data_IF_360853318061
#
_entry.id   IF_360853318061
#
_cell.length_a   1.000
_cell.length_b   1.000
_cell.length_c   1.000
_cell.angle_alpha   90.00
_cell.angle_beta   90.00
_cell.angle_gamma   90.00
#
_symmetry.space_group_name_H-M   'P 1'
#
loop_
_entity.id
_entity.type
_entity.pdbx_description
1 polymer ?
#
# COMPACT_ATOMS: atom_id res chain seq x y z
N UNK A 1 8.10 17.32 -2.59
CA UNK A 1 8.81 16.57 -3.36
C UNK A 1 8.88 15.30 -3.48
N UNK A 2 9.37 14.64 -2.71
CA UNK A 2 9.59 13.40 -2.77
C UNK A 2 9.07 12.11 -3.23
N UNK A 3 7.79 12.57 -1.88
CA UNK A 3 5.91 11.77 -1.84
C UNK A 3 5.77 12.13 -3.69
N UNK A 4 6.03 13.60 -3.91
CA UNK A 4 5.17 13.23 -5.36
C UNK A 4 6.35 12.55 -6.42
N UNK A 5 7.26 12.63 -6.41
CA UNK A 5 8.17 11.79 -7.32
C UNK A 5 7.76 10.24 -6.80
N UNK A 6 7.58 9.85 -6.39
CA UNK A 6 7.48 8.31 -5.34
C UNK A 6 5.72 7.92 -6.40
N UNK A 7 5.21 8.81 -5.96
CA UNK A 7 3.60 8.93 -6.43
C UNK A 7 3.79 9.05 -8.27
N UNK A 8 4.58 9.68 -9.07
CA UNK A 8 4.64 9.80 -10.75
C UNK A 8 5.10 8.36 -10.55
N UNK A 9 6.38 7.81 -10.25
CA UNK A 9 7.19 6.35 -10.60
C UNK A 9 6.03 5.68 -10.66
N UNK A 10 5.56 5.51 -9.28
CA UNK A 10 4.13 4.54 -9.54
C UNK A 10 3.04 4.28 -10.33
N UNK A 11 2.65 6.48 -10.48
CA UNK A 11 1.59 6.11 -11.67
C UNK A 11 1.85 5.76 -13.48
N UNK A 12 3.31 6.12 -13.26
CA UNK A 12 3.37 5.89 -14.77
C UNK A 12 3.60 4.04 -15.07
N UNK A 13 4.37 3.61 -14.04
CA UNK A 13 4.76 2.18 -14.20
C UNK A 13 3.07 1.70 -14.37
N UNK A 14 3.22 1.15 -15.45
CA UNK A 14 1.94 0.56 -15.74
C UNK A 14 1.15 -0.98 -14.15
N UNK A 15 2.46 -1.59 -14.18
CA UNK A 15 2.16 -3.01 -13.87
C UNK A 15 2.16 -2.37 -12.06
N UNK A 16 2.83 -1.33 -11.54
CA UNK A 16 3.05 -0.50 -10.21
C UNK A 16 1.53 -0.37 -9.64
N UNK A 17 1.12 0.48 -10.77
CA UNK A 17 -0.35 0.96 -11.33
C UNK A 17 -1.34 0.02 -10.67
N UNK A 18 -1.77 -0.92 -11.56
CA UNK A 18 -2.50 -1.80 -11.26
C UNK A 18 -2.26 -2.97 -10.27
N UNK A 19 -1.06 -3.28 -9.89
CA UNK A 19 -1.35 -3.75 -8.45
C UNK A 19 -1.33 -2.88 -7.24
N UNK A 20 -1.12 -2.14 -6.71
CA UNK A 20 -1.23 -0.71 -6.36
C UNK A 20 -3.25 -0.73 -6.16
N UNK A 21 -3.86 -0.78 -7.26
CA UNK A 21 -4.72 -0.82 -7.30
C UNK A 21 -6.13 -2.17 -6.53
N UNK A 22 -5.30 -3.12 -7.33
CA UNK A 22 -5.45 -4.55 -7.02
C UNK A 22 -5.60 -4.89 -5.29
N UNK A 23 -4.31 -4.82 -4.93
CA UNK A 23 -4.16 -5.09 -3.13
C UNK A 23 -4.69 -3.97 -2.51
N UNK A 24 -5.00 -3.07 -3.12
CA UNK A 24 -5.11 -1.51 -2.24
C UNK A 24 -6.92 -2.51 -2.34
N UNK A 25 -7.64 -2.77 -2.96
CA UNK A 25 -9.06 -3.10 -3.19
C UNK A 25 -8.78 -4.41 -1.68
N UNK A 26 -7.90 -5.44 -2.13
CA UNK A 26 -7.98 -6.63 -1.36
C UNK A 26 -7.77 -6.35 -0.02
N UNK A 27 -7.40 -5.72 -0.07
CA UNK A 27 -6.58 -4.73 1.51
C UNK A 27 -7.46 -3.97 2.49
N UNK A 28 -8.87 -3.34 1.53
CA UNK A 28 -9.70 -2.85 2.33
C UNK A 28 -11.10 -3.88 2.27
N UNK A 29 -11.79 -4.62 1.77
CA UNK A 29 -12.03 -6.13 2.10
C UNK A 29 -11.74 -6.80 2.92
N UNK A 30 -10.38 -7.14 2.72
CA UNK A 30 -9.91 -7.99 3.84
C UNK A 30 -9.76 -7.58 5.28
N UNK A 31 -9.58 -6.33 5.38
CA UNK A 31 -9.29 -5.32 6.64
C UNK A 31 -11.03 -5.16 7.14
N UNK A 32 -11.79 -4.68 6.59
CA UNK A 32 -13.11 -4.51 7.19
C UNK A 32 -13.60 -6.03 7.33
N UNK A 33 -13.84 -7.04 6.33
CA UNK A 33 -14.50 -8.05 7.07
C UNK A 33 -13.73 -8.57 7.86
N UNK A 34 -12.48 -8.35 8.72
CA UNK A 34 -11.85 -9.26 9.75
C UNK A 34 -12.96 -8.26 10.90
N UNK A 35 -12.93 -7.12 11.15
CA UNK A 35 -13.62 -6.37 11.89
C UNK A 35 -14.68 -5.83 12.07
N UNK A 36 -15.90 -6.04 11.10
CA UNK A 36 -17.23 -5.92 10.93
C UNK A 36 -18.15 -6.75 10.67
N UNK A 37 -19.29 -7.23 10.84
CA UNK A 37 -19.40 -8.34 11.02
C UNK A 37 -20.78 -8.22 9.46
N UNK A 38 -21.22 -7.41 8.63
CA UNK A 38 -21.62 -7.22 7.49
C UNK A 38 -19.91 -7.18 6.50
N UNK A 39 -20.07 -7.58 5.59
CA UNK A 39 -19.18 -7.80 4.71
C UNK A 39 -19.54 -6.56 4.01
N UNK A 40 -18.00 -5.31 3.18
CA UNK A 40 -18.44 -4.89 2.70
C UNK A 40 -18.46 -5.18 0.75
N UNK A 41 -19.10 -4.77 0.21
CA UNK A 41 -19.36 -5.15 -1.19
C UNK A 41 -17.91 -4.70 -1.56
N UNK A 42 -17.38 -5.60 -2.70
CA UNK A 42 -15.60 -5.22 -3.23
C UNK A 42 -15.86 -4.87 -4.31
N UNK A 43 -17.31 -4.76 -5.11
CA UNK A 43 -17.47 -4.38 -6.33
C UNK A 43 -17.91 -2.77 -6.25
N UNK A 44 -18.79 -2.61 -5.09
CA UNK A 44 -18.27 -1.04 -4.55
C UNK A 44 -16.93 -0.27 -4.26
N UNK A 45 -16.55 -0.93 -3.36
CA UNK A 45 -15.03 -0.56 -3.50
C UNK A 45 -14.25 -0.74 -4.66
N UNK A 46 -14.57 -1.05 -5.18
CA UNK A 46 -13.68 -0.95 -6.77
C UNK A 46 -13.73 0.36 -7.61
N UNK A 47 -15.41 0.71 -7.46
CA UNK A 47 -15.88 1.54 -7.84
C UNK A 47 -15.36 2.99 -7.25
N UNK A 48 -15.27 2.84 -6.11
CA UNK A 48 -15.27 3.75 -5.24
C UNK A 48 -13.06 4.09 -5.30
N UNK A 49 -12.82 3.46 -5.92
CA UNK A 49 -10.99 3.41 -5.92
C UNK A 49 -11.09 4.31 -7.30
N UNK A 50 -11.60 4.02 -8.33
CA UNK A 50 -11.55 4.71 -9.37
C UNK A 50 -12.27 6.24 -8.95
N UNK A 51 -13.16 6.53 -8.56
CA UNK A 51 -14.06 7.85 -8.40
C UNK A 51 -14.63 7.41 -7.04
N UNK A 52 -14.32 8.52 -6.34
CA UNK A 52 -14.84 7.91 -4.65
C UNK A 52 -16.40 8.14 -4.89
N UNK A 53 -17.14 8.96 -5.66
CA UNK A 53 -18.30 9.30 -5.44
C UNK A 53 -19.72 8.22 -6.06
N UNK A 54 -18.27 6.92 -6.72
CA UNK A 54 -19.43 6.02 -7.05
C UNK A 54 -19.14 4.76 -6.32
N UNK A 55 -19.88 4.07 -6.34
CA UNK A 55 -19.75 2.49 -5.98
C UNK A 55 -21.00 1.90 -4.87
N UNK A 56 -21.78 2.97 -4.49
CA UNK A 56 -22.70 2.89 -3.26
C UNK A 56 -22.16 2.60 -1.98
N UNK A 57 -21.30 2.91 -1.70
CA UNK A 57 -20.46 2.48 -0.15
C UNK A 57 -21.27 3.24 0.86
N UNK A 58 -21.67 3.09 1.91
CA UNK A 58 -21.84 4.23 3.27
C UNK A 58 -20.69 4.75 3.62
N UNK A 59 -21.04 6.08 4.17
CA UNK A 59 -20.21 7.48 4.63
C UNK A 59 -18.82 6.86 5.29
N UNK A 60 -19.52 5.42 6.74
CA UNK A 60 -18.35 5.01 7.33
C UNK A 60 -17.19 4.21 6.38
N UNK A 61 -18.17 3.19 5.97
CA UNK A 61 -16.79 2.46 4.19
C UNK A 61 -16.29 3.18 3.76
N UNK A 62 -16.47 4.74 3.05
CA UNK A 62 -15.63 5.51 2.42
C UNK A 62 -14.64 5.96 3.15
N UNK A 63 -14.74 6.28 4.07
CA UNK A 63 -14.08 6.82 5.59
C UNK A 63 -12.89 5.63 5.94
N UNK A 64 -13.62 4.18 5.86
CA UNK A 64 -12.32 3.34 5.99
C UNK A 64 -11.61 2.91 4.97
N UNK A 65 -12.52 2.88 3.93
CA UNK A 65 -11.69 3.10 2.40
C UNK A 65 -10.35 3.91 2.20
N UNK A 66 -10.75 5.05 2.35
CA UNK A 66 -9.86 6.37 2.43
C UNK A 66 -8.89 5.84 3.26
N UNK A 67 -8.91 5.49 4.55
CA UNK A 67 -7.70 5.74 5.50
C UNK A 67 -6.96 3.97 5.32
N UNK A 68 -7.15 2.84 4.12
CA UNK A 68 -6.54 1.69 4.24
C UNK A 68 -6.11 2.31 2.86
N UNK A 69 -6.16 3.35 2.16
CA UNK A 69 -6.52 3.45 0.79
C UNK A 69 -4.29 4.32 1.19
N UNK A 70 -4.85 5.45 1.80
CA UNK A 70 -3.23 5.96 2.39
C UNK A 70 -2.40 5.18 3.04
N UNK A 71 -2.99 3.78 3.70
CA UNK A 71 -1.97 3.18 4.14
C UNK A 71 -1.08 2.60 3.11
N UNK A 72 -2.24 1.80 1.78
CA UNK A 72 -1.39 1.31 1.29
C UNK A 72 -0.32 1.88 0.07
N UNK A 73 -1.29 3.12 -0.24
CA UNK A 73 -0.33 4.14 -1.21
C UNK A 73 1.14 4.48 0.15
N UNK A 74 1.44 4.74 1.19
CA UNK A 74 2.45 4.71 2.01
C UNK A 74 3.29 3.44 1.78
N UNK A 75 2.79 2.32 2.01
CA UNK A 75 3.71 0.85 1.91
C UNK A 75 4.32 1.15 0.46
N UNK A 76 3.62 1.22 -1.04
CA UNK A 76 4.24 1.26 -2.11
C UNK A 76 4.98 2.29 -2.28
N UNK A 77 4.84 3.69 -1.94
CA UNK A 77 5.94 4.61 -1.58
C UNK A 77 7.07 4.37 -0.75
N UNK A 78 7.06 3.52 -0.10
CA UNK A 78 8.02 2.98 0.90
C UNK A 78 9.21 2.02 0.07
N UNK A 79 8.37 1.56 -0.48
CA UNK A 79 8.80 0.15 -1.34
C UNK A 79 9.66 0.53 -2.74
N UNK A 80 9.17 1.58 -3.00
CA UNK A 80 10.01 2.42 -4.25
C UNK A 80 10.93 3.35 -3.85
N UNK A 81 10.82 3.51 -2.62
CA UNK A 81 12.02 4.21 -1.64
C UNK A 81 13.33 3.16 -1.92
N UNK A 82 12.87 2.01 -0.90
CA UNK A 82 13.67 1.06 -0.68
C UNK A 82 14.66 0.67 -2.01
N UNK A 83 13.88 0.64 -3.12
CA UNK A 83 14.56 0.17 -4.58
C UNK A 83 15.75 0.68 -5.08
N UNK A 84 15.14 2.23 -5.20
CA UNK A 84 15.88 3.65 -5.16
C UNK A 84 17.48 3.53 -4.36
N UNK A 85 16.87 3.46 -3.53
CA UNK A 85 18.10 3.36 -2.23
C UNK A 85 19.08 2.14 -2.29
N UNK A 86 18.35 1.05 -2.76
CA UNK A 86 19.80 -0.50 -2.85
C UNK A 86 20.15 -0.02 -3.63
N UNK A 87 19.68 0.46 -5.21
CA UNK A 87 20.70 1.12 -6.09
C UNK A 87 21.62 1.92 -6.29
N UNK A 88 21.62 3.01 -5.25
CA UNK A 88 22.17 3.56 -5.05
C UNK A 88 23.53 2.93 -4.38
N UNK A 89 23.00 2.51 -3.30
CA UNK A 89 24.02 1.98 -2.02
C UNK A 89 24.93 0.77 -3.07
N UNK A 90 24.25 0.09 -3.91
CA UNK A 90 25.20 -0.49 -4.75
C UNK A 90 25.83 0.14 -5.91
N UNK A 91 25.72 1.03 -6.27
CA UNK A 91 26.75 1.57 -7.11
C UNK A 91 27.45 2.24 -6.28
N UNK A 92 27.00 3.07 -4.76
CA UNK A 92 28.47 3.40 -4.00
C UNK A 92 30.02 2.01 -3.46
N UNK A 93 28.82 0.76 -3.67
CA UNK A 93 29.55 -0.58 -3.18
C UNK A 93 29.45 -0.74 -1.46
N UNK A 94 28.46 0.05 -0.71
CA UNK A 94 27.93 0.32 0.22
C UNK A 94 27.47 -1.08 0.43
N UNK A 95 26.77 -1.90 -0.55
CA UNK A 95 26.04 -3.75 -0.52
C UNK A 95 26.46 -4.40 -1.50
N UNK A 96 26.95 -5.16 -1.56
CA UNK A 96 27.41 -5.84 -2.26
C UNK A 96 26.11 -6.82 -3.60
N UNK A 97 24.98 -6.55 -2.85
CA UNK A 97 23.57 -7.41 -3.53
C UNK A 97 22.49 -7.47 -2.92
N UNK A 98 21.51 -7.06 -3.06
CA UNK A 98 20.17 -6.92 -2.97
C UNK A 98 20.02 -8.10 -1.60
N UNK A 99 20.57 -9.24 -1.47
CA UNK A 99 20.46 -10.12 -0.48
C UNK A 99 20.76 -9.71 1.19
N UNK A 100 22.46 -8.54 0.95
CA UNK A 100 23.00 -8.20 1.74
C UNK A 100 21.84 -6.65 2.46
N UNK A 101 21.59 -6.19 1.30
CA UNK A 101 20.61 -4.84 1.40
C UNK A 101 19.58 -5.10 2.40
N UNK A 102 18.81 -6.46 2.11
CA UNK A 102 17.87 -7.19 2.91
C UNK A 102 17.60 -7.60 4.36
N UNK A 103 19.05 -8.34 3.94
CA UNK A 103 19.66 -8.70 5.50
C UNK A 103 20.06 -7.32 6.54
N UNK A 104 20.65 -6.15 6.14
CA UNK A 104 21.02 -5.07 6.80
C UNK A 104 20.37 -4.22 6.98
N UNK A 105 19.09 -3.96 5.95
CA UNK A 105 18.32 -2.75 6.20
C UNK A 105 16.44 -2.44 6.10
N UNK A 106 16.58 -4.48 5.37
CA UNK A 106 14.67 -4.59 5.82
C UNK A 106 14.74 -4.53 7.29
N UNK A 107 13.34 -4.32 7.71
CA UNK A 107 12.72 -5.08 8.83
C UNK A 107 12.90 -6.02 9.01
N UNK A 108 13.31 -7.22 10.04
CA UNK A 108 13.23 -8.40 9.65
C UNK A 108 11.85 -9.19 10.58
N UNK A 109 11.11 -8.07 10.76
CA UNK A 109 10.31 -8.37 11.69
C UNK A 109 9.06 -7.68 11.94
N UNK A 110 8.64 -6.62 10.64
CA UNK A 110 7.74 -5.55 10.65
C UNK A 110 6.49 -6.04 10.36
N UNK A 111 5.71 -6.41 10.05
CA UNK A 111 4.75 -7.15 9.75
C UNK A 111 3.97 -5.90 9.80
N UNK A 112 2.82 -5.52 8.89
CA UNK A 112 1.48 -4.75 9.19
C UNK A 112 0.51 -5.23 10.25
N UNK A 113 0.89 -6.54 10.84
CA UNK A 113 0.57 -7.36 11.94
C UNK A 113 0.29 -6.60 13.30
N UNK A 114 1.19 -5.32 13.78
CA UNK A 114 1.43 -4.77 15.10
C UNK A 114 0.26 -3.68 14.95
N UNK A 115 -0.50 -3.26 13.90
CA UNK A 115 -1.54 -2.68 14.02
C UNK A 115 -3.23 -3.88 14.02
N UNK A 116 -2.90 -4.95 14.08
CA UNK A 116 -3.68 -5.76 13.58
C UNK A 116 -4.48 -6.18 15.41
N UNK A 117 -3.89 -5.51 16.46
CA UNK A 117 -4.18 -5.87 17.78
C UNK A 117 -4.98 -4.75 18.39
N UNK A 118 -5.43 -3.82 17.46
CA UNK A 118 -5.43 -1.98 17.97
C UNK A 118 -7.34 -2.30 18.00
N UNK A 119 -8.25 -2.25 18.80
CA UNK A 119 -9.64 -2.12 18.59
C UNK A 119 -9.93 -0.94 18.24
N UNK A 120 -11.36 -1.07 17.34
CA UNK A 120 -11.66 0.34 16.57
C UNK A 120 -11.87 1.67 17.64
#
# INVERSE_FOLDING_TARGET
MLKNLMEEVIRQDLLLSSMRAVDTRRYIVSSWNRTHQEPIDENAVALFLCDENQGGLTDEQKAFARERRGEMSACYERVVFRILLWGEMTRLGVVSGLDEYCRLFLPQGGTLRQRENRPA
#
